data_IF_186428650569
#
_entry.id   IF_186428650569
#
_cell.length_a   1.000
_cell.length_b   1.000
_cell.length_c   1.000
_cell.angle_alpha   90.00
_cell.angle_beta   90.00
_cell.angle_gamma   90.00
#
_symmetry.space_group_name_H-M   'P 1'
#
loop_
_entity.id
_entity.type
_entity.pdbx_description
1 polymer ?
#
# COMPACT_ATOMS: atom_id res chain seq x y z
N UNK A 1 -8.90 -5.85 -24.61
CA UNK A 1 -7.85 -4.72 -25.03
C UNK A 1 -6.62 -5.01 -24.14
N UNK A 2 -5.21 -4.95 -24.70
CA UNK A 2 -4.15 -5.34 -24.64
C UNK A 2 -3.31 -3.98 -23.95
N UNK A 3 -3.93 -2.87 -24.06
CA UNK A 3 -2.91 -1.32 -23.82
C UNK A 3 -4.12 -0.95 -23.31
N UNK A 4 -3.92 0.41 -22.43
CA UNK A 4 -4.61 1.39 -22.43
C UNK A 4 -3.89 2.56 -22.88
N UNK A 5 -4.86 3.57 -23.24
CA UNK A 5 -4.25 5.06 -23.55
C UNK A 5 -3.94 5.86 -22.91
N UNK A 6 -3.04 6.59 -22.85
CA UNK A 6 -2.22 7.22 -21.65
C UNK A 6 -2.91 8.68 -21.51
N UNK A 7 -4.09 8.84 -22.43
CA UNK A 7 -4.62 9.71 -22.33
C UNK A 7 -5.75 9.58 -21.00
N UNK A 8 -6.04 8.06 -20.63
CA UNK A 8 -6.67 8.28 -19.37
C UNK A 8 -6.69 8.67 -18.46
N UNK A 9 -5.16 9.17 -18.23
CA UNK A 9 -4.82 10.37 -16.96
C UNK A 9 -4.99 11.45 -16.93
N UNK A 10 -5.84 12.13 -18.09
CA UNK A 10 -6.49 13.55 -18.13
C UNK A 10 -7.95 13.32 -17.64
N UNK A 11 -8.44 11.74 -17.29
CA UNK A 11 -9.63 12.21 -16.78
C UNK A 11 -9.61 12.17 -14.62
N UNK A 12 -8.88 13.54 -14.51
CA UNK A 12 -8.66 13.87 -13.44
C UNK A 12 -10.22 14.04 -11.98
N UNK A 13 -11.40 13.94 -12.76
CA UNK A 13 -12.88 13.60 -12.29
C UNK A 13 -12.87 11.83 -11.96
N UNK A 14 -12.07 11.21 -12.29
CA UNK A 14 -12.71 9.76 -12.59
C UNK A 14 -12.68 9.27 -10.95
N UNK A 15 -13.23 8.40 -10.45
CA UNK A 15 -13.29 8.03 -9.16
C UNK A 15 -13.41 6.28 -9.29
N UNK A 16 -13.75 5.91 -10.70
CA UNK A 16 -13.88 4.11 -10.61
C UNK A 16 -13.39 3.90 -11.96
N UNK A 17 -12.55 2.84 -11.68
CA UNK A 17 -12.17 2.14 -13.52
C UNK A 17 -12.47 0.90 -13.20
N UNK A 18 -12.82 0.34 -14.17
CA UNK A 18 -13.10 -0.87 -14.13
C UNK A 18 -12.38 -1.45 -15.54
N UNK A 19 -11.28 -2.21 -15.63
CA UNK A 19 -10.39 -2.72 -16.54
C UNK A 19 -10.61 -4.38 -16.52
N UNK A 20 -11.16 -5.22 -15.36
CA UNK A 20 -11.34 -6.67 -15.92
C UNK A 20 -11.61 -7.17 -16.74
N UNK A 21 -10.67 -8.46 -16.67
CA UNK A 21 -11.28 -9.01 -18.21
C UNK A 21 -10.34 -8.63 -19.26
N UNK A 22 -9.31 -8.11 -19.12
CA UNK A 22 -8.75 -8.16 -19.97
C UNK A 22 -7.50 -8.31 -20.51
N UNK A 23 -6.22 -8.35 -21.75
CA UNK A 23 -4.96 -8.72 -21.66
C UNK A 23 -3.91 -7.76 -21.20
N UNK A 24 -4.29 -7.21 -19.95
CA UNK A 24 -3.28 -6.13 -19.63
C UNK A 24 -2.17 -6.28 -19.27
N UNK A 25 -0.88 -6.64 -19.77
CA UNK A 25 0.41 -7.02 -19.29
C UNK A 25 1.10 -5.76 -18.25
N UNK A 26 0.92 -4.73 -18.05
CA UNK A 26 1.27 -3.34 -17.48
C UNK A 26 0.06 -2.65 -17.86
N UNK A 27 0.46 -1.62 -16.86
CA UNK A 27 -0.82 -0.01 -16.75
C UNK A 27 0.35 1.23 -16.76
N UNK A 28 -0.60 1.68 -17.67
CA UNK A 28 0.48 2.91 -17.89
C UNK A 28 0.43 3.74 -16.54
N UNK A 29 1.72 4.65 -16.55
CA UNK A 29 1.86 5.32 -15.43
C UNK A 29 0.66 6.37 -15.01
N UNK A 30 0.14 6.83 -16.39
CA UNK A 30 -1.25 7.47 -16.66
C UNK A 30 -1.92 6.95 -15.62
N UNK A 31 -2.59 5.45 -15.51
CA UNK A 31 -3.61 5.56 -14.75
C UNK A 31 -3.51 5.89 -13.22
N UNK A 32 -2.03 6.15 -12.25
CA UNK A 32 -1.64 6.35 -11.60
C UNK A 32 -1.62 7.82 -11.37
N UNK A 33 -2.02 8.97 -12.23
CA UNK A 33 -2.20 9.97 -12.17
C UNK A 33 -3.72 10.69 -12.03
N UNK A 34 -4.22 9.55 -11.58
CA UNK A 34 -5.62 9.98 -11.36
C UNK A 34 -5.83 10.31 -9.15
N UNK A 35 -5.84 11.32 -9.43
CA UNK A 35 -5.87 12.23 -8.08
C UNK A 35 -7.46 11.31 -6.83
N UNK A 36 -8.34 11.65 -7.87
CA UNK A 36 -9.52 11.16 -7.37
C UNK A 36 -10.27 9.95 -7.01
N UNK A 37 -8.95 9.01 -7.75
CA UNK A 37 -9.06 7.52 -8.15
C UNK A 37 -9.76 6.50 -6.38
N UNK A 38 -10.85 6.27 -6.65
CA UNK A 38 -11.25 5.64 -5.23
C UNK A 38 -11.21 3.70 -5.32
N UNK A 39 -11.78 3.48 -6.48
CA UNK A 39 -12.06 2.22 -6.78
C UNK A 39 -10.87 1.70 -8.17
N UNK A 40 -10.09 1.14 -8.18
CA UNK A 40 -9.41 0.00 -9.31
C UNK A 40 -9.76 -1.28 -9.32
N UNK A 41 -10.45 -2.02 -10.41
CA UNK A 41 -10.69 -2.69 -10.84
C UNK A 41 -9.91 -3.62 -12.39
N UNK A 42 -8.82 -4.45 -12.08
CA UNK A 42 -7.68 -4.87 -12.52
C UNK A 42 -8.14 -5.93 -13.07
N UNK A 43 -8.83 -6.78 -12.12
CA UNK A 43 -9.29 -8.35 -12.02
C UNK A 43 -9.01 -9.03 -13.70
N UNK A 44 -8.38 -10.38 -13.78
CA UNK A 44 -8.59 -10.95 -15.09
C UNK A 44 -8.14 -10.69 -15.85
N UNK A 45 -6.38 -9.85 -15.48
CA UNK A 45 -5.23 -9.38 -16.21
C UNK A 45 -4.08 -10.64 -16.87
N UNK A 46 -3.35 -10.04 -17.37
CA UNK A 46 -2.25 -10.71 -17.01
C UNK A 46 -1.21 -9.82 -16.50
N UNK A 47 -1.09 -9.32 -15.35
CA UNK A 47 0.07 -8.35 -15.16
C UNK A 47 0.78 -9.06 -14.19
N UNK A 48 2.09 -9.10 -14.83
CA UNK A 48 2.87 -9.26 -13.75
C UNK A 48 3.85 -8.77 -12.45
N UNK A 49 4.11 -7.39 -12.73
CA UNK A 49 4.07 -6.13 -11.22
C UNK A 49 2.89 -5.15 -11.58
N UNK A 50 3.40 -4.48 -10.92
CA UNK A 50 2.43 -3.43 -10.08
C UNK A 50 3.56 -2.19 -10.03
N UNK A 51 3.48 -1.28 -10.71
CA UNK A 51 4.66 0.17 -10.40
C UNK A 51 4.89 0.64 -9.24
N UNK A 52 5.59 1.30 -8.80
CA UNK A 52 6.08 1.78 -7.39
C UNK A 52 4.91 3.49 -7.63
N UNK A 53 4.61 3.59 -8.31
CA UNK A 53 3.62 5.19 -8.81
C UNK A 53 2.44 4.63 -8.12
N UNK A 54 2.14 3.74 -7.92
CA UNK A 54 0.84 3.35 -6.87
C UNK A 54 0.52 4.13 -5.74
N UNK A 55 1.87 4.61 -5.22
CA UNK A 55 1.29 5.20 -3.94
C UNK A 55 0.72 6.86 -4.59
N UNK A 56 0.48 7.12 -5.70
CA UNK A 56 0.22 8.40 -5.74
C UNK A 56 -1.54 8.11 -6.10
N UNK A 57 -2.28 7.12 -5.49
CA UNK A 57 -3.30 7.14 -5.67
C UNK A 57 -3.70 7.05 -4.09
N UNK A 58 -3.59 8.08 -3.56
CA UNK A 58 -3.79 8.95 -1.89
C UNK A 58 -5.21 8.47 -1.90
N UNK A 59 -6.13 8.69 -2.62
CA UNK A 59 -7.88 8.17 -2.37
C UNK A 59 -8.13 6.81 -2.51
N UNK A 60 -6.73 6.22 -2.98
CA UNK A 60 -7.70 4.91 -3.27
C UNK A 60 -8.38 3.86 -1.98
N UNK A 61 -10.13 3.24 -2.59
CA UNK A 61 -10.26 2.22 -1.06
C UNK A 61 -10.26 0.89 -1.54
N UNK A 62 -10.26 0.89 -2.99
CA UNK A 62 -10.14 -0.59 -3.35
C UNK A 62 -9.41 -0.72 -4.34
N UNK A 63 -8.93 -1.92 -4.74
CA UNK A 63 -8.08 -2.33 -5.33
C UNK A 63 -8.44 -3.86 -5.73
N UNK A 64 -8.89 -4.21 -6.64
CA UNK A 64 -8.31 -5.51 -7.13
C UNK A 64 -8.06 -5.91 -8.65
N UNK A 65 -6.91 -6.52 -8.19
CA UNK A 65 -6.03 -6.92 -8.75
C UNK A 65 -5.94 -8.59 -8.96
N UNK A 66 -7.13 -9.38 -8.55
CA UNK A 66 -6.87 -10.74 -8.66
C UNK A 66 -7.12 -11.64 -10.11
N UNK A 67 -6.84 -12.62 -10.34
CA UNK A 67 -6.50 -13.25 -11.35
C UNK A 67 -5.38 -12.58 -12.28
N UNK A 68 -4.60 -12.26 -12.11
CA UNK A 68 -3.02 -12.12 -12.61
C UNK A 68 -1.93 -12.94 -12.28
N UNK A 69 -0.97 -12.51 -12.78
CA UNK A 69 0.13 -13.26 -12.60
C UNK A 69 1.33 -12.42 -12.01
N UNK A 70 0.57 -11.44 -10.83
CA UNK A 70 1.90 -10.72 -10.13
C UNK A 70 2.49 -11.78 -9.18
N UNK A 71 4.10 -11.02 -9.59
CA UNK A 71 5.17 -12.33 -8.47
C UNK A 71 5.14 -11.49 -7.38
N UNK A 72 5.51 -10.29 -7.10
CA UNK A 72 5.50 -9.44 -5.99
C UNK A 72 4.84 -8.32 -6.13
N UNK A 73 5.12 -7.64 -5.11
CA UNK A 73 4.13 -6.45 -4.68
C UNK A 73 5.33 -4.89 -4.38
N UNK A 74 4.84 -4.01 -4.70
CA UNK A 74 5.50 -2.45 -4.74
C UNK A 74 5.51 -2.41 -3.48
N UNK A 75 6.88 -2.22 -2.29
CA UNK A 75 6.59 -1.58 -0.91
C UNK A 75 5.41 -0.16 -0.80
N UNK A 76 5.47 0.43 -1.40
CA UNK A 76 4.82 1.97 -1.82
C UNK A 76 3.36 1.08 -1.61
N UNK A 77 2.82 -0.02 -1.95
CA UNK A 77 1.02 -0.15 -1.87
C UNK A 77 1.48 -0.22 -0.04
N UNK A 78 1.77 -0.31 0.59
CA UNK A 78 1.99 0.33 2.21
C UNK A 78 1.50 1.69 2.39
N UNK A 79 1.92 2.73 1.45
CA UNK A 79 1.78 4.16 1.99
C UNK A 79 0.44 4.40 1.85
N UNK A 80 -0.21 3.54 0.95
CA UNK A 80 -2.10 4.07 0.36
C UNK A 80 -2.96 3.70 1.74
N UNK A 81 -2.66 4.94 2.40
CA UNK A 81 -3.62 4.87 4.00
C UNK A 81 -4.84 4.92 3.81
N UNK A 82 -5.80 5.25 2.77
CA UNK A 82 -6.92 4.94 2.24
C UNK A 82 -7.52 3.73 1.74
N UNK A 83 -6.63 3.15 1.50
CA UNK A 83 -7.02 1.55 0.94
C UNK A 83 -7.84 0.54 2.28
N UNK A 84 -8.94 0.35 1.91
CA UNK A 84 -9.58 -0.72 2.74
C UNK A 84 -10.10 -2.49 2.16
N UNK A 85 -9.96 -2.30 1.09
CA UNK A 85 -10.01 -3.76 0.00
C UNK A 85 -8.99 -3.72 -0.83
N UNK A 86 -8.17 -4.88 -0.41
CA UNK A 86 -6.60 -5.48 -1.64
C UNK A 86 -7.47 -6.38 -1.37
N UNK A 87 -7.65 -6.77 -3.31
CA UNK A 87 -7.98 -8.20 -3.66
C UNK A 87 -6.62 -8.87 -4.14
N UNK A 88 -6.12 -9.59 -3.82
CA UNK A 88 -5.17 -9.88 -4.96
C UNK A 88 -5.12 -11.93 -4.63
N UNK A 89 -6.42 -11.79 -4.77
CA UNK A 89 -6.79 -13.30 -4.95
C UNK A 89 -6.24 -13.73 -6.35
N UNK A 90 -5.44 -14.88 -6.65
CA UNK A 90 -5.13 -16.10 -7.69
C UNK A 90 -4.00 -15.26 -8.39
N UNK A 91 -3.07 -14.91 -7.83
CA UNK A 91 -1.93 -14.04 -8.29
C UNK A 91 -0.81 -15.42 -7.99
N UNK A 92 -0.02 -15.00 -8.61
CA UNK A 92 1.36 -15.92 -8.39
C UNK A 92 2.53 -15.44 -7.34
N UNK A 93 2.08 -14.82 -6.20
CA UNK A 93 2.76 -14.07 -5.12
C UNK A 93 3.25 -14.99 -3.92
N UNK A 94 4.74 -15.07 -4.69
CA UNK A 94 5.66 -16.31 -3.71
C UNK A 94 6.36 -15.40 -2.71
N UNK A 95 6.20 -14.00 -2.57
CA UNK A 95 6.91 -13.05 -1.36
C UNK A 95 5.57 -12.14 -1.51
N UNK A 96 4.98 -11.62 -0.72
CA UNK A 96 4.29 -10.62 0.06
C UNK A 96 5.58 -9.70 0.15
N UNK A 97 5.59 -7.95 0.36
CA UNK A 97 6.19 -7.03 0.60
C UNK A 97 6.32 -7.66 2.29
N UNK A 98 7.66 -7.19 3.27
CA UNK A 98 7.67 -7.22 4.27
C UNK A 98 6.88 -5.37 4.20
N UNK A 99 6.46 -5.63 5.47
CA UNK A 99 5.35 -4.50 5.46
C UNK A 99 6.63 -3.17 5.62
N UNK A 100 6.07 -1.62 5.51
CA UNK A 100 7.43 -0.77 5.27
C UNK A 100 7.67 -0.70 6.97
N UNK A 101 8.73 -0.31 7.09
CA UNK A 101 9.18 -0.57 8.00
C UNK A 101 8.55 0.54 9.09
N UNK A 102 7.87 -0.14 10.20
CA UNK A 102 7.07 0.42 11.40
C UNK A 102 8.10 1.90 11.57
N UNK A 103 7.73 2.90 11.60
CA UNK A 103 8.32 3.99 12.18
C UNK A 103 8.16 3.74 13.51
N UNK A 104 9.54 3.49 14.84
CA UNK A 104 9.30 3.33 15.89
C UNK A 104 7.82 4.21 16.57
N UNK A 105 7.79 3.64 16.78
CA UNK A 105 6.66 3.50 18.14
C UNK A 105 6.37 5.54 18.53
N UNK A 106 5.05 6.20 18.79
CA UNK A 106 5.09 7.28 19.37
C UNK A 106 5.18 6.92 20.73
N UNK A 107 6.81 7.59 21.15
CA UNK A 107 6.52 7.34 22.45
C UNK A 107 5.78 8.75 23.21
N UNK A 108 5.27 7.74 24.29
CA UNK A 108 4.23 8.38 25.11
C UNK A 108 4.97 9.41 26.23
N UNK A 109 5.09 10.72 26.20
CA UNK A 109 5.74 11.22 27.25
C UNK A 109 5.66 11.24 28.29
N UNK A 110 5.91 10.26 28.79
CA UNK A 110 6.16 9.90 30.74
C UNK A 110 6.19 11.15 31.28
N UNK A 111 4.81 12.22 31.17
CA UNK A 111 4.43 12.86 32.78
C UNK A 111 4.81 12.04 33.86
N UNK A 112 5.90 11.66 34.64
CA UNK A 112 6.00 12.57 36.27
C UNK A 112 7.55 11.98 36.41
N UNK A 113 7.99 13.74 36.44
CA UNK A 113 9.04 13.64 37.50
C UNK A 113 7.87 14.00 38.81
N UNK A 114 8.45 13.36 39.90
CA UNK A 114 8.35 13.41 41.32
C UNK A 114 9.23 12.79 42.02
N UNK A 115 9.81 13.59 43.07
CA UNK A 115 10.74 12.81 44.49
C UNK A 115 11.72 11.86 44.36
N UNK A 116 12.84 12.66 44.87
CA UNK A 116 13.88 12.13 45.28
C UNK A 116 13.49 11.71 46.94
N UNK A 117 14.28 10.92 47.19
CA UNK A 117 14.49 10.52 48.38
C UNK A 117 15.25 9.51 48.93
N UNK A 118 16.67 9.81 49.09
CA UNK A 118 17.88 9.46 50.08
C UNK A 118 17.40 8.29 50.72
N UNK A 119 18.60 7.92 51.37
CA UNK A 119 18.72 6.46 52.56
C UNK A 119 18.39 4.87 52.16
N UNK A 120 18.80 4.27 52.28
CA UNK A 120 20.72 3.73 53.08
C UNK A 120 21.13 2.23 52.35
N UNK A 121 22.57 2.35 52.17
CA UNK A 121 23.59 1.39 53.26
C UNK A 121 22.64 0.42 53.72
N UNK A 122 23.35 -1.21 53.00
CA UNK A 122 23.83 -1.99 53.80
C UNK A 122 24.88 -3.08 52.84
N UNK A 123 25.80 -3.43 53.06
CA UNK A 123 26.53 -4.90 52.75
C UNK A 123 25.38 -6.07 53.53
N UNK A 124 26.03 -7.32 53.45
CA UNK A 124 27.49 -8.13 52.83
C UNK A 124 27.46 -8.99 52.32
N UNK A 125 28.51 -10.10 51.88
CA UNK A 125 28.31 -11.23 51.77
C UNK A 125 28.22 -12.50 50.64
N UNK A 126 28.74 -12.63 49.58
CA UNK A 126 29.93 -13.65 49.91
C UNK A 126 31.37 -13.74 49.63
#
# INVERSE_FOLDING_TARGET
MRSLSPRLGNLQALTYLNLSRNLLSSLPPSVFELPLLRVLIVSNNKLCSLPASIHSLTHLRQLDVSCNELQSLPAELGQLECLRDLNLRRNQLSTLPQAPPEHPARQQPAANAACADLLQGQIPHL
#
